data_IF_434226366270
#
_entry.id   IF_434226366270
#
_cell.length_a   1.000
_cell.length_b   1.000
_cell.length_c   1.000
_cell.angle_alpha   90.00
_cell.angle_beta   90.00
_cell.angle_gamma   90.00
#
_symmetry.space_group_name_H-M   'P 1'
#
loop_
_entity.id
_entity.type
_entity.pdbx_description
1 polymer ?
#
# COMPACT_ATOMS: atom_id res chain seq x y z
N UNK A 1 5.50 -13.94 -15.27
CA UNK A 1 5.88 -14.44 -13.92
C UNK A 1 5.77 -13.51 -12.80
N UNK A 2 7.38 -13.07 -13.55
CA UNK A 2 7.66 -11.82 -12.34
C UNK A 2 6.39 -10.73 -11.84
N UNK A 3 5.68 -10.22 -12.63
CA UNK A 3 4.75 -9.08 -12.47
C UNK A 3 3.34 -9.90 -11.20
N UNK A 4 3.31 -11.54 -11.08
CA UNK A 4 2.45 -11.83 -10.95
C UNK A 4 2.69 -11.95 -9.24
N UNK A 5 4.38 -12.53 -9.38
CA UNK A 5 4.73 -12.19 -8.21
C UNK A 5 4.56 -11.09 -7.11
N UNK A 6 4.63 -10.46 -8.02
CA UNK A 6 5.16 -8.43 -7.65
C UNK A 6 3.84 -8.47 -6.82
N UNK A 7 2.37 -8.86 -7.70
CA UNK A 7 1.27 -8.52 -7.57
C UNK A 7 1.07 -9.30 -6.09
N UNK A 8 1.49 -10.38 -5.54
CA UNK A 8 0.98 -11.29 -4.92
C UNK A 8 2.23 -10.99 -3.41
N UNK A 9 3.07 -10.21 -3.02
CA UNK A 9 4.01 -9.77 -2.45
C UNK A 9 2.75 -8.50 -2.11
N UNK A 10 2.53 -7.34 -2.81
CA UNK A 10 1.35 -6.45 -2.53
C UNK A 10 0.38 -7.10 -1.76
N UNK A 11 -0.43 -7.51 -2.05
CA UNK A 11 -1.57 -8.65 -1.65
C UNK A 11 -1.26 -9.04 -0.33
N UNK A 12 -0.48 -9.73 -0.05
CA UNK A 12 0.50 -10.29 1.12
C UNK A 12 0.71 -9.80 2.83
N UNK A 13 1.58 -8.32 1.82
CA UNK A 13 1.97 -7.38 2.94
C UNK A 13 1.14 -6.39 3.50
N UNK A 14 0.11 -5.72 2.11
CA UNK A 14 -0.46 -4.87 2.58
C UNK A 14 -2.02 -4.73 2.47
N UNK A 15 -2.37 -5.42 1.41
CA UNK A 15 -3.73 -6.14 1.02
C UNK A 15 -4.30 -5.05 0.14
N UNK A 16 -3.75 -4.21 -0.63
CA UNK A 16 -4.73 -2.86 -1.10
C UNK A 16 -3.32 -2.59 -1.97
N UNK A 17 -3.42 -2.01 -3.09
CA UNK A 17 -2.85 -1.54 -4.55
C UNK A 17 -1.87 -2.57 -5.55
N UNK A 18 -2.75 -3.73 -5.14
CA UNK A 18 -2.19 -4.64 -6.17
C UNK A 18 -2.38 -4.39 -7.88
N UNK A 19 -3.51 -3.54 -7.73
CA UNK A 19 -3.25 -3.11 -9.33
C UNK A 19 -2.28 -1.78 -9.46
N UNK A 20 -2.34 -0.94 -9.13
CA UNK A 20 -1.55 0.11 -9.19
C UNK A 20 0.19 -0.25 -8.76
N UNK A 21 0.78 -1.30 -8.09
CA UNK A 21 1.91 -1.55 -8.06
C UNK A 21 2.25 -2.58 -9.87
N UNK A 22 1.45 -3.08 -10.38
CA UNK A 22 1.50 -3.30 -11.98
C UNK A 22 1.51 -2.25 -12.86
N UNK A 23 0.46 -1.21 -12.44
CA UNK A 23 0.92 -0.11 -13.73
C UNK A 23 2.28 0.59 -13.56
N UNK A 24 2.45 0.71 -12.23
CA UNK A 24 3.56 1.32 -11.78
C UNK A 24 4.83 0.60 -12.38
N UNK A 25 5.01 -0.34 -12.20
CA UNK A 25 5.96 -1.51 -12.94
C UNK A 25 6.03 -1.51 -14.34
N UNK A 26 4.57 -1.63 -14.91
CA UNK A 26 5.13 -1.29 -16.90
C UNK A 26 5.35 -0.01 -17.12
N UNK A 27 4.84 1.22 -16.11
CA UNK A 27 5.49 2.55 -16.58
C UNK A 27 6.79 2.43 -16.51
N UNK A 28 7.45 2.66 -15.37
CA UNK A 28 8.93 2.38 -14.56
C UNK A 28 9.88 1.64 -16.02
N UNK A 29 9.41 0.73 -16.86
CA UNK A 29 9.99 -0.15 -17.91
C UNK A 29 9.72 0.85 -19.09
N UNK A 30 8.62 1.43 -19.24
CA UNK A 30 8.28 2.27 -20.42
C UNK A 30 9.44 3.52 -20.59
N UNK A 31 9.50 3.77 -19.20
CA UNK A 31 10.44 5.10 -19.04
C UNK A 31 11.69 4.98 -19.08
N UNK A 32 12.21 3.47 -18.74
CA UNK A 32 13.44 2.84 -19.04
C UNK A 32 13.79 2.75 -20.23
N UNK A 33 13.44 2.27 -21.22
CA UNK A 33 13.30 1.95 -22.48
C UNK A 33 14.25 3.17 -23.46
N UNK A 34 13.34 4.23 -23.54
CA UNK A 34 14.32 5.57 -24.56
C UNK A 34 15.92 5.64 -23.60
N UNK A 35 15.95 5.36 -22.27
CA UNK A 35 16.97 5.43 -21.30
C UNK A 35 18.07 4.08 -21.73
N UNK A 36 18.08 2.87 -22.56
CA UNK A 36 18.45 2.00 -23.00
C UNK A 36 18.78 2.69 -24.45
N UNK A 37 17.87 3.04 -25.03
CA UNK A 37 18.04 3.58 -26.82
C UNK A 37 19.17 4.06 -26.60
N UNK A 38 19.37 5.52 -25.65
CA UNK A 38 20.42 5.89 -25.40
C UNK A 38 21.74 5.77 -24.86
N UNK A 39 21.84 4.08 -25.15
CA UNK A 39 23.47 3.29 -24.47
C UNK A 39 23.51 3.67 -23.13
N UNK A 40 22.69 3.97 -22.18
CA UNK A 40 23.11 4.16 -20.90
C UNK A 40 22.88 2.63 -20.38
N UNK A 41 23.90 2.48 -19.52
CA UNK A 41 24.06 0.70 -18.75
C UNK A 41 23.00 0.83 -18.09
N UNK A 42 22.44 -0.39 -18.15
CA UNK A 42 21.18 -1.06 -17.19
C UNK A 42 21.22 -0.50 -15.64
N UNK A 43 22.83 -0.81 -15.13
CA UNK A 43 22.90 -0.50 -13.70
C UNK A 43 22.90 1.02 -13.47
N UNK A 44 23.02 1.73 -14.06
CA UNK A 44 23.28 3.53 -13.98
C UNK A 44 21.60 3.47 -13.81
N UNK A 45 20.41 3.16 -14.54
CA UNK A 45 19.38 3.24 -14.34
C UNK A 45 18.76 2.76 -13.22
N UNK A 46 19.01 1.47 -13.29
CA UNK A 46 18.66 1.13 -11.54
C UNK A 46 18.81 1.64 -10.34
N UNK A 47 20.30 2.27 -10.44
CA UNK A 47 21.12 3.19 -9.48
C UNK A 47 20.07 4.24 -8.94
N UNK A 48 19.85 4.93 -10.38
CA UNK A 48 18.95 6.14 -10.05
C UNK A 48 17.61 6.23 -9.90
N UNK A 49 16.42 4.63 -10.56
CA UNK A 49 15.60 4.55 -9.70
C UNK A 49 15.70 4.10 -8.03
N UNK A 50 16.61 3.86 -7.56
CA UNK A 50 16.70 3.51 -6.18
C UNK A 50 16.93 4.72 -5.41
N UNK A 51 17.84 5.47 -6.14
CA UNK A 51 17.57 6.72 -5.49
C UNK A 51 16.74 7.96 -5.24
N UNK A 52 15.73 7.98 -6.69
CA UNK A 52 14.59 8.16 -6.38
C UNK A 52 13.54 7.66 -5.42
N UNK A 53 13.53 6.30 -5.38
CA UNK A 53 12.86 5.58 -4.20
C UNK A 53 13.07 6.29 -3.24
N UNK A 54 14.12 6.78 -2.97
CA UNK A 54 14.57 6.90 -0.74
C UNK A 54 14.10 8.43 -1.17
N UNK A 55 14.09 8.95 -2.36
CA UNK A 55 13.88 10.69 -1.89
C UNK A 55 11.83 10.37 -2.09
N UNK A 56 11.64 9.50 -2.27
CA UNK A 56 10.19 9.60 -2.77
C UNK A 56 9.65 9.27 -1.86
N UNK A 57 10.14 7.65 -0.66
CA UNK A 57 9.74 7.26 0.60
C UNK A 57 9.92 8.30 1.71
N UNK A 58 11.01 9.60 1.73
CA UNK A 58 11.44 10.75 2.53
C UNK A 58 10.18 11.45 2.22
N UNK A 59 9.48 12.04 0.66
CA UNK A 59 8.37 13.06 0.34
C UNK A 59 7.05 12.52 1.36
N UNK A 60 6.90 11.16 0.93
CA UNK A 60 5.90 10.49 1.57
C UNK A 60 5.91 10.28 3.08
N UNK A 61 6.79 10.39 3.63
CA UNK A 61 6.79 10.51 5.38
C UNK A 61 6.38 12.20 5.46
N UNK A 62 6.93 13.12 4.86
CA UNK A 62 6.64 14.50 4.89
C UNK A 62 4.99 14.78 4.81
N UNK A 63 4.80 14.46 3.59
CA UNK A 63 3.73 14.58 3.54
C UNK A 63 2.19 13.47 3.61
N UNK A 64 2.30 12.91 4.42
CA UNK A 64 1.38 11.85 5.32
C UNK A 64 0.79 12.16 6.39
N UNK A 65 -0.56 12.21 6.47
CA UNK A 65 -1.14 12.91 7.50
C UNK A 65 -1.61 11.41 8.37
N UNK A 66 -1.12 11.99 9.96
CA UNK A 66 -1.33 11.07 11.08
C UNK A 66 -2.78 10.84 11.47
N UNK A 67 -3.21 9.60 11.81
CA UNK A 67 -4.61 9.00 11.72
C UNK A 67 -4.05 8.55 13.38
N UNK A 68 -5.15 9.22 14.50
CA UNK A 68 -5.53 8.35 15.51
C UNK A 68 -6.07 7.31 15.22
N UNK A 69 -5.34 6.10 15.60
CA UNK A 69 -6.38 4.15 15.38
C UNK A 69 -7.49 4.32 16.48
N UNK A 70 -7.76 5.27 17.46
CA UNK A 70 -8.36 5.41 19.08
C UNK A 70 -9.68 6.06 17.92
N UNK A 71 -10.03 6.86 17.25
CA UNK A 71 -11.10 7.90 16.41
C UNK A 71 -11.96 6.63 15.31
N UNK A 72 -12.92 6.56 16.16
CA UNK A 72 -13.53 5.52 15.02
C UNK A 72 -14.47 6.39 13.54
N UNK A 73 -13.93 7.63 13.55
CA UNK A 73 -14.90 8.08 12.66
C UNK A 73 -13.32 8.28 11.37
N UNK A 74 -12.04 8.75 11.99
CA UNK A 74 -10.96 8.59 11.42
C UNK A 74 -10.40 7.48 10.88
N UNK A 75 -10.55 6.30 11.21
CA UNK A 75 -10.34 4.60 10.69
C UNK A 75 -11.20 4.44 9.83
N UNK A 76 -12.57 4.97 10.04
CA UNK A 76 -13.61 4.72 8.99
C UNK A 76 -13.41 5.08 8.00
N UNK A 77 -12.98 6.41 8.06
CA UNK A 77 -12.40 7.47 6.27
C UNK A 77 -11.97 6.47 5.41
N UNK A 78 -10.48 5.87 6.30
CA UNK A 78 -9.79 5.68 5.67
C UNK A 78 -10.35 3.74 4.88
N UNK A 79 -10.75 3.08 5.75
CA UNK A 79 -11.24 1.66 5.52
C UNK A 79 -12.36 1.95 4.43
N UNK A 80 -13.02 3.13 4.41
CA UNK A 80 -13.98 3.79 2.98
C UNK A 80 -13.60 3.75 2.02
N UNK A 81 -11.87 4.51 1.92
CA UNK A 81 -11.16 4.50 1.00
C UNK A 81 -10.85 3.53 0.19
N UNK A 82 -10.37 2.85 1.00
CA UNK A 82 -9.89 0.90 0.56
C UNK A 82 -11.04 0.28 0.16
N UNK A 83 -12.24 0.22 0.18
CA UNK A 83 -13.38 -0.32 0.46
C UNK A 83 -14.19 -0.06 -0.74
N UNK A 84 -14.69 1.52 -0.96
CA UNK A 84 -15.69 2.23 -1.32
C UNK A 84 -15.57 1.72 -3.42
N UNK A 85 -14.20 1.34 -3.26
CA UNK A 85 -14.10 0.90 -5.25
C UNK A 85 -14.50 -0.32 -5.44
N UNK A 86 -15.47 -1.05 -4.59
CA UNK A 86 -15.81 -2.45 -4.94
C UNK A 86 -17.26 -2.68 -4.74
N UNK A 87 -17.47 -3.97 -4.35
CA UNK A 87 -18.87 -4.29 -4.27
C UNK A 87 -19.58 -3.82 -3.20
N UNK A 88 -19.02 -3.37 -2.16
CA UNK A 88 -19.49 -3.10 -1.08
C UNK A 88 -20.06 -1.72 -0.57
N UNK A 89 -19.74 -0.34 -2.06
CA UNK A 89 -20.33 0.67 -1.51
C UNK A 89 -21.87 0.27 -1.89
N UNK A 90 -22.56 -0.50 -1.94
CA UNK A 90 -23.98 -0.70 -1.71
C UNK A 90 -24.86 -1.16 -0.70
N UNK A 91 -23.52 -1.33 0.20
CA UNK A 91 -24.15 -1.54 2.16
C UNK A 91 -23.63 -0.60 2.56
N UNK A 92 -22.87 0.63 2.54
CA UNK A 92 -22.77 1.66 2.75
C UNK A 92 -21.90 1.61 4.18
N UNK A 93 -21.85 1.81 5.16
CA UNK A 93 -20.88 2.13 6.31
C UNK A 93 -21.05 0.42 7.04
N UNK A 94 -21.79 -0.64 6.92
CA UNK A 94 -22.41 -1.41 7.45
C UNK A 94 -20.98 -2.57 7.25
N UNK A 95 -20.26 -2.75 6.65
CA UNK A 95 -19.46 -3.44 6.08
C UNK A 95 -17.70 -2.69 6.68
N UNK A 96 -17.33 -1.23 6.58
CA UNK A 96 -16.37 -0.91 7.27
C UNK A 96 -16.52 -0.84 9.06
N UNK A 97 -17.69 -0.58 9.52
CA UNK A 97 -17.99 -0.82 10.94
C UNK A 97 -17.71 -2.41 11.52
N UNK A 98 -18.32 -3.40 10.40
CA UNK A 98 -17.87 -4.90 11.00
C UNK A 98 -16.33 -5.03 10.92
N UNK A 99 -15.56 -4.17 9.69
CA UNK A 99 -14.48 -4.80 9.58
C UNK A 99 -13.20 -3.97 10.66
N UNK A 100 -13.97 -2.71 11.01
CA UNK A 100 -13.09 -2.38 12.54
C UNK A 100 -13.33 -2.93 13.38
N UNK A 101 -14.89 -3.83 14.02
CA UNK A 101 -15.11 -3.90 14.96
C UNK A 101 -14.67 -5.83 14.85
N UNK A 102 -14.37 -6.12 14.05
CA UNK A 102 -13.38 -7.76 14.07
C UNK A 102 -11.93 -6.89 14.29
N UNK A 103 -11.27 -6.61 12.97
CA UNK A 103 -10.21 -5.63 13.50
C UNK A 103 -9.20 -5.38 15.44
N UNK A 104 -10.22 -5.10 15.75
CA UNK A 104 -10.56 -4.62 17.40
C UNK A 104 -10.46 -5.96 18.12
N UNK A 105 -11.22 -7.08 17.85
CA UNK A 105 -11.52 -8.27 18.87
C UNK A 105 -10.39 -8.85 18.71
N UNK A 106 -9.68 -9.22 17.62
CA UNK A 106 -8.62 -9.47 17.20
C UNK A 106 -7.23 -8.99 17.54
N UNK A 107 -7.53 -7.58 17.81
CA UNK A 107 -6.25 -6.87 18.84
C UNK A 107 -5.47 -7.08 19.40
N UNK A 108 -4.44 -8.25 19.97
CA UNK A 108 -3.58 -8.24 21.25
C UNK A 108 -2.75 -7.24 21.46
N UNK A 109 -2.37 -6.93 22.87
CA UNK A 109 -1.83 -6.20 23.31
C UNK A 109 -0.27 -6.94 23.97
N UNK A 110 0.32 -6.55 23.08
CA UNK A 110 1.89 -6.99 23.10
C UNK A 110 2.52 -6.30 24.32
N UNK A 111 3.83 -7.07 25.30
CA UNK A 111 4.21 -6.89 26.77
C UNK A 111 5.21 -5.24 26.69
N UNK A 112 5.70 -5.71 24.98
CA UNK A 112 6.35 -4.17 24.81
C UNK A 112 5.30 -3.17 24.28
N UNK A 113 4.07 -2.97 24.44
CA UNK A 113 2.63 -1.79 24.69
C UNK A 113 2.65 -1.77 22.74
N UNK A 114 3.45 -2.94 22.02
CA UNK A 114 2.75 -2.41 20.48
C UNK A 114 1.55 -3.41 20.74
N UNK A 115 0.60 -2.85 19.16
CA UNK A 115 -0.70 -3.60 19.40
C UNK A 115 -0.33 -4.85 18.09
N UNK A 116 -0.88 -5.63 17.89
CA UNK A 116 -0.32 -6.79 16.72
C UNK A 116 -1.78 -6.97 16.52
N UNK A 117 -2.52 -7.58 15.48
CA UNK A 117 -3.74 -7.84 15.29
C UNK A 117 -3.29 -9.10 14.90
N UNK A 118 -4.28 -10.10 15.42
CA UNK A 118 -3.81 -11.68 15.42
C UNK A 118 -4.71 -12.09 13.94
N UNK A 119 -4.28 -12.36 12.70
CA UNK A 119 -5.20 -12.69 11.85
C UNK A 119 -4.47 -14.49 11.22
N UNK A 120 -4.38 -15.13 12.23
CA UNK A 120 -4.33 -16.50 12.27
C UNK A 120 -5.69 -17.10 13.01
#
# INVERSE_FOLDING_TARGET
>A
KNMIELSRAQDEEVGDGTTSVIILAGEFLGVAEPLLEKKLHPTLIVAGYMQALEDALEIMKQIAVPIDSNDPEAVREVVRGAIDTKFVSRYGNLISDLAIKATKMVCIDKPDGRKEIDLK
#
